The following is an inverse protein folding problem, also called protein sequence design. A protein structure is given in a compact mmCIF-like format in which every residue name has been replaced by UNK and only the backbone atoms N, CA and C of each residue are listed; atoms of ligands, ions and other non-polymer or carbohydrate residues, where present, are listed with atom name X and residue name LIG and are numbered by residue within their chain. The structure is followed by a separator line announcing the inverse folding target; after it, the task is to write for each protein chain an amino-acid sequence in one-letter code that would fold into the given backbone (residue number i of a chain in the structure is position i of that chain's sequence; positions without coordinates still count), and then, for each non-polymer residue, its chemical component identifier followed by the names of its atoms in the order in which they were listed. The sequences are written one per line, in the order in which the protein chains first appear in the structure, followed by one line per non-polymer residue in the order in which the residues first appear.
data_IF_213872453720
#
_entry.id   IF_213872453720
#
_cell.length_a   1.000
_cell.length_b   1.000
_cell.length_c   1.000
_cell.angle_alpha   90.00
_cell.angle_beta   90.00
_cell.angle_gamma   90.00
#
_symmetry.space_group_name_H-M   'P 1'
#
loop_
_entity.id
_entity.type
_entity.pdbx_description
1 polymer ?
#
# COMPACT_ATOMS: atom_id res chain seq x y z
N UNK A 1 6.08 -12.68 8.89
CA UNK A 1 5.27 -14.36 8.55
C UNK A 1 3.93 -13.81 9.58
N UNK A 2 2.37 -14.90 9.08
CA UNK A 2 1.52 -14.80 10.10
C UNK A 2 1.82 -14.97 11.62
N UNK A 3 2.78 -15.94 11.75
CA UNK A 3 3.10 -16.36 12.85
C UNK A 3 3.38 -14.92 13.70
N UNK A 4 4.28 -14.33 13.60
CA UNK A 4 4.70 -13.04 14.24
C UNK A 4 3.52 -12.02 14.35
N UNK A 5 2.44 -11.73 13.61
CA UNK A 5 1.12 -11.15 13.32
C UNK A 5 0.34 -12.02 14.57
N UNK A 6 0.09 -13.46 14.63
CA UNK A 6 -1.13 -13.67 15.54
C UNK A 6 0.02 -13.96 16.89
N UNK A 7 1.20 -13.67 17.15
CA UNK A 7 1.76 -13.49 18.44
C UNK A 7 1.54 -12.14 18.90
N UNK A 8 1.78 -10.76 17.77
CA UNK A 8 1.30 -9.58 18.71
C UNK A 8 -0.23 -9.89 18.64
N UNK A 9 -1.02 -9.73 18.04
CA UNK A 9 -1.87 -10.02 18.55
C UNK A 9 -2.54 -10.54 20.17
N UNK A 10 -1.89 -12.07 20.23
CA UNK A 10 -2.33 -12.47 21.62
C UNK A 10 -1.80 -11.51 22.49
N UNK A 11 -0.69 -10.80 22.27
CA UNK A 11 -0.62 -9.97 23.15
C UNK A 11 -1.11 -8.57 23.48
N UNK A 12 -1.60 -8.11 22.34
CA UNK A 12 -3.28 -7.22 22.50
C UNK A 12 -4.51 -7.49 22.62
N UNK A 13 -4.44 -8.71 23.32
CA UNK A 13 -6.34 -9.42 23.21
C UNK A 13 -6.62 -8.37 24.46
N UNK A 14 -6.23 -8.05 25.50
CA UNK A 14 -7.10 -7.20 26.53
C UNK A 14 -7.28 -5.63 25.72
N UNK A 15 -7.08 -5.57 24.81
CA UNK A 15 -7.53 -4.18 24.04
C UNK A 15 -9.01 -4.49 23.50
N UNK A 16 -9.28 -3.21 23.68
CA UNK A 16 -11.07 -2.89 23.36
C UNK A 16 -11.07 -3.47 21.69
N UNK A 17 -10.33 -2.92 21.28
CA UNK A 17 -10.00 -3.41 19.46
C UNK A 17 -8.88 -2.82 18.81
N UNK A 18 -8.22 -3.79 18.34
CA UNK A 18 -6.70 -3.69 17.68
C UNK A 18 -7.57 -3.63 16.00
N UNK A 19 -6.25 -2.32 15.14
CA UNK A 19 -6.94 -2.27 13.82
C UNK A 19 -5.83 -2.86 12.75
N UNK A 20 -5.96 -4.21 12.01
CA UNK A 20 -5.25 -4.66 11.12
C UNK A 20 -5.53 -3.62 9.42
N UNK A 21 -4.84 -2.77 9.12
CA UNK A 21 -4.79 -2.39 7.96
C UNK A 21 -3.89 -3.08 6.98
N UNK A 22 -4.87 -3.84 5.80
CA UNK A 22 -4.36 -4.40 5.07
C UNK A 22 -4.25 -4.07 3.50
N UNK A 23 -4.67 -2.28 3.39
CA UNK A 23 -4.89 -1.87 2.26
C UNK A 23 -3.22 -2.01 0.78
N UNK A 24 -2.32 -2.60 1.40
CA UNK A 24 -1.52 -2.69 0.53
C UNK A 24 -0.80 -4.29 0.80
N UNK A 25 -1.65 -5.51 0.91
CA UNK A 25 -1.13 -6.91 0.85
C UNK A 25 -1.25 -7.12 0.16
N UNK A 26 -1.92 -6.73 -1.16
CA UNK A 26 -2.34 -7.24 -2.72
C UNK A 26 -0.77 -7.11 -3.14
N UNK A 27 0.70 -6.52 -2.70
CA UNK A 27 1.73 -6.03 -3.53
C UNK A 27 2.70 -6.75 -2.43
N UNK A 28 2.63 -7.19 -1.28
CA UNK A 28 3.33 -8.21 -0.91
C UNK A 28 3.58 -9.65 -1.24
N UNK A 29 4.68 -10.17 -1.01
CA UNK A 29 5.30 -11.50 -1.67
C UNK A 29 4.70 -12.47 -0.60
N UNK A 30 3.26 -12.84 -0.56
CA UNK A 30 2.77 -13.86 0.07
C UNK A 30 2.22 -14.78 -0.31
N UNK A 31 2.57 -16.39 0.31
CA UNK A 31 2.33 -17.20 -0.42
C UNK A 31 0.79 -17.24 -0.59
N UNK A 32 -0.02 -17.55 -1.48
CA UNK A 32 -1.72 -17.62 -1.44
C UNK A 32 -1.90 -18.56 -2.97
N UNK A 33 -3.14 -19.67 -2.57
CA UNK A 33 -3.60 -20.54 -3.17
C UNK A 33 -3.79 -19.63 -4.17
N UNK A 34 -3.24 -20.13 -5.88
CA UNK A 34 -3.65 -19.58 -7.56
C UNK A 34 -4.42 -18.74 -7.73
N UNK A 35 -5.87 -19.30 -6.96
CA UNK A 35 -7.07 -18.53 -7.89
C UNK A 35 -7.65 -17.57 -6.49
N UNK A 36 -6.67 -17.37 -5.59
CA UNK A 36 -7.31 -16.83 -4.21
C UNK A 36 -6.19 -15.21 -4.20
N UNK A 37 -6.65 -14.07 -3.95
CA UNK A 37 -5.62 -12.73 -3.20
C UNK A 37 -5.66 -12.98 -1.95
N UNK A 38 -4.29 -12.00 -1.55
CA UNK A 38 -4.10 -12.42 -0.13
C UNK A 38 -4.88 -11.56 0.58
N UNK A 39 -4.91 -11.71 1.85
CA UNK A 39 -5.95 -11.65 2.87
C UNK A 39 -5.69 -11.96 3.98
N UNK A 40 -5.86 -11.04 5.39
CA UNK A 40 -5.76 -11.46 6.11
C UNK A 40 -7.16 -11.29 7.13
N UNK A 41 -8.08 -12.02 6.96
CA UNK A 41 -9.30 -11.56 7.31
C UNK A 41 -9.76 -13.17 8.27
N UNK A 42 -8.70 -14.05 8.12
CA UNK A 42 -9.29 -15.17 8.49
C UNK A 42 -8.70 -15.01 9.85
N UNK A 43 -7.94 -13.98 10.72
CA UNK A 43 -7.55 -13.52 11.46
C UNK A 43 -8.36 -13.61 12.65
N UNK A 44 -9.30 -13.09 12.43
CA UNK A 44 -10.66 -12.46 12.81
C UNK A 44 -11.90 -13.37 13.52
N UNK A 45 -11.61 -14.76 13.20
CA UNK A 45 -12.33 -15.82 13.48
C UNK A 45 -11.02 -16.12 14.82
N UNK A 46 -10.11 -15.49 15.21
CA UNK A 46 -9.51 -16.24 15.81
C UNK A 46 -9.32 -14.98 17.73
N UNK A 47 -9.31 -14.22 16.54
CA UNK A 47 -9.29 -12.93 17.91
C UNK A 47 -10.63 -11.78 17.36
N UNK A 48 -11.63 -11.89 18.30
CA UNK A 48 -12.31 -11.02 18.46
C UNK A 48 -12.33 -9.63 18.55
N UNK A 49 -11.36 -9.09 19.16
CA UNK A 49 -10.90 -7.70 18.95
C UNK A 49 -10.42 -6.91 18.08
N UNK A 50 -10.27 -7.87 16.83
CA UNK A 50 -9.43 -7.77 15.42
C UNK A 50 -10.42 -7.09 14.85
N UNK A 51 -10.23 -6.12 14.01
CA UNK A 51 -10.64 -5.78 12.78
C UNK A 51 -10.08 -5.60 11.96
N UNK A 52 -10.30 -6.35 10.61
CA UNK A 52 -9.37 -6.06 9.71
C UNK A 52 -10.17 -4.85 8.58
N UNK A 53 -9.06 -3.77 8.15
CA UNK A 53 -9.33 -2.97 6.96
C UNK A 53 -8.84 -2.88 5.78
N UNK A 54 -9.57 -2.48 5.04
CA UNK A 54 -8.91 -2.48 3.35
C UNK A 54 -9.53 -1.56 2.58
N UNK A 55 -8.32 -0.41 2.40
CA UNK A 55 -8.97 0.68 1.40
C UNK A 55 -8.38 -0.15 -0.64
N UNK A 56 -9.76 0.33 -1.07
CA UNK A 56 -9.42 -0.35 -2.86
C UNK A 56 -8.80 0.39 -3.60
N UNK A 57 -8.80 1.69 -2.79
CA UNK A 57 -7.65 2.94 -3.55
C UNK A 57 -6.09 2.69 -4.08
N UNK A 58 -5.67 1.40 -3.56
CA UNK A 58 -4.01 1.44 -3.59
C UNK A 58 -3.92 0.09 -4.56
N UNK A 59 -4.12 -0.99 -4.44
CA UNK A 59 -4.38 -1.76 -5.51
C UNK A 59 -4.91 -2.44 -6.86
N UNK A 60 -6.53 -1.40 -6.26
CA UNK A 60 -7.15 -1.35 -7.33
C UNK A 60 -6.97 -0.52 -8.42
N UNK A 61 -6.39 0.65 -8.04
CA UNK A 61 -5.86 1.70 -8.54
C UNK A 61 -7.16 2.63 -8.68
N UNK A 62 -8.47 2.70 -7.71
CA UNK A 62 -9.62 3.05 -7.92
C UNK A 62 -9.72 4.23 -7.01
N UNK A 63 -8.65 4.97 -6.13
CA UNK A 63 -8.79 6.62 -5.00
C UNK A 63 -10.44 7.35 -5.38
N UNK A 64 -10.24 7.66 -6.50
CA UNK A 64 -11.24 8.52 -6.73
C UNK A 64 -12.83 7.79 -6.40
N UNK A 65 -13.08 6.35 -6.41
CA UNK A 65 -14.44 6.04 -6.09
C UNK A 65 -14.63 5.83 -4.65
N UNK A 66 -13.57 6.34 -3.74
CA UNK A 66 -13.83 5.86 -2.18
C UNK A 66 -14.37 4.94 -1.81
N UNK A 67 -13.69 3.69 -1.97
CA UNK A 67 -14.20 2.32 -1.66
C UNK A 67 -13.20 2.02 -0.76
N UNK A 68 -13.60 0.91 0.22
CA UNK A 68 -13.19 0.02 1.28
C UNK A 68 -14.14 -0.91 2.25
N UNK A 69 -13.69 -1.93 2.58
CA UNK A 69 -13.86 -2.77 3.68
C UNK A 69 -13.71 -2.51 4.90
N UNK A 70 -14.39 -3.17 5.74
CA UNK A 70 -13.93 -3.70 7.15
C UNK A 70 -14.75 -5.12 7.53
N UNK A 71 -13.46 -5.89 8.09
CA UNK A 71 -13.93 -6.92 8.43
C UNK A 71 -13.64 -7.59 10.11
N UNK A 72 -15.01 -7.93 10.97
CA UNK A 72 -15.03 -7.90 12.12
C UNK A 72 -16.55 -8.82 13.00
N UNK A 73 -16.32 -9.06 13.88
CA UNK A 73 -17.51 -9.89 14.58
C UNK A 73 -18.24 -9.33 14.57
N UNK A 74 -19.27 -10.09 14.45
CA UNK A 74 -20.86 -9.51 14.00
C UNK A 74 -21.68 -8.67 14.97
N UNK A 75 -21.98 -8.63 16.16
CA UNK A 75 -21.96 -7.80 17.33
C UNK A 75 -21.08 -6.37 17.15
N UNK A 76 -20.21 -6.63 16.35
CA UNK A 76 -18.97 -5.27 16.06
C UNK A 76 -20.11 -4.08 14.83
N UNK A 77 -20.34 -4.92 14.03
CA UNK A 77 -21.04 -4.52 12.84
C UNK A 77 -22.21 -3.73 12.98
N UNK A 78 -23.32 -5.16 14.52
CA UNK A 78 -25.00 -4.41 14.59
C UNK A 78 -24.58 -3.11 15.24
N UNK A 79 -22.99 -3.27 16.12
CA UNK A 79 -23.16 -1.99 16.75
C UNK A 79 -23.21 -0.48 16.03
N UNK A 80 -22.43 -1.00 15.41
CA UNK A 80 -21.83 0.47 14.17
C UNK A 80 -23.52 0.50 13.54
N UNK A 81 -24.00 -0.36 13.30
CA UNK A 81 -24.97 -0.40 12.40
C UNK A 81 -26.50 0.66 13.12
N UNK A 82 -26.34 0.21 14.34
CA UNK A 82 -27.50 0.94 15.41
C UNK A 82 -26.59 1.95 15.59
N UNK A 83 -26.00 2.51 15.67
CA UNK A 83 -25.33 3.69 16.30
C UNK A 83 -25.13 5.19 14.85
N UNK A 84 -26.00 4.94 13.74
CA UNK A 84 -26.50 5.48 12.69
C UNK A 84 -25.53 5.57 11.59
N UNK A 85 -25.23 4.36 10.80
CA UNK A 85 -24.53 4.34 9.89
C UNK A 85 -24.89 3.79 8.32
N UNK A 86 -25.68 5.28 8.06
CA UNK A 86 -26.59 4.74 7.18
C UNK A 86 -26.19 5.04 5.61
N UNK A 87 -24.82 5.79 5.30
CA UNK A 87 -24.40 6.09 4.25
C UNK A 87 -23.31 5.97 3.53
N UNK A 88 -22.90 4.51 3.81
CA UNK A 88 -21.21 3.79 3.73
C UNK A 88 -20.73 3.87 2.31
N UNK A 89 -21.03 3.78 1.25
CA UNK A 89 -21.32 3.41 -0.17
C UNK A 89 -21.62 4.54 -1.02
N UNK A 90 -20.91 5.28 -2.34
CA UNK A 90 -21.79 5.59 -3.24
C UNK A 90 -22.32 4.70 -4.22
N UNK A 91 -23.25 4.42 -5.26
CA UNK A 91 -23.62 4.13 -6.16
C UNK A 91 -22.03 3.10 -7.19
N UNK A 92 -21.10 4.28 -7.47
CA UNK A 92 -19.89 4.26 -7.84
C UNK A 92 -19.03 2.74 -6.94
N UNK A 93 -19.36 2.83 -5.89
CA UNK A 93 -18.46 1.68 -4.99
C UNK A 93 -19.36 0.84 -5.00
N UNK A 94 -20.69 0.77 -4.80
CA UNK A 94 -21.55 -0.94 -5.05
C UNK A 94 -21.35 -1.49 -6.10
N UNK A 95 -21.65 -0.54 -7.48
CA UNK A 95 -21.54 -1.08 -9.23
C UNK A 95 -19.68 -1.56 -9.15
N UNK A 96 -18.95 -0.96 -8.24
CA UNK A 96 -17.17 -1.37 -8.51
C UNK A 96 -17.29 -2.90 -7.78
N UNK A 97 -17.93 -3.08 -6.40
CA UNK A 97 -17.90 -4.24 -5.51
C UNK A 97 -19.00 -5.16 -6.32
N UNK A 98 -19.88 -4.75 -7.20
CA UNK A 98 -20.73 -5.96 -7.91
C UNK A 98 -19.59 -6.81 -8.93
N UNK A 99 -18.52 -5.75 -9.11
CA UNK A 99 -17.50 -6.82 -10.17
C UNK A 99 -16.45 -7.71 -9.58
N UNK A 100 -16.20 -7.51 -8.40
CA UNK A 100 -16.37 -8.92 -7.77
C UNK A 100 -16.55 -10.25 -7.73
N UNK A 101 -17.99 -10.41 -8.35
CA UNK A 101 -18.84 -11.60 -8.36
C UNK A 101 -18.43 -12.21 -9.56
N UNK A 102 -17.64 -11.42 -10.50
CA UNK A 102 -17.43 -12.07 -11.60
C UNK A 102 -16.49 -12.46 -12.02
N UNK A 103 -16.13 -14.02 -12.19
CA UNK A 103 -14.29 -14.08 -12.38
C UNK A 103 -13.51 -13.78 -13.70
N UNK A 104 -13.69 -13.48 -14.56
CA UNK A 104 -13.56 -12.69 -15.48
C UNK A 104 -12.51 -11.00 -15.06
N UNK A 105 -13.54 -10.52 -14.69
CA UNK A 105 -12.70 -9.67 -13.74
C UNK A 105 -11.62 -9.85 -12.53
N UNK A 106 -11.97 -10.71 -12.10
CA UNK A 106 -10.66 -11.23 -10.86
C UNK A 106 -9.43 -11.64 -11.32
N UNK A 107 -10.13 -12.52 -12.71
CA UNK A 107 -8.65 -13.08 -13.43
C UNK A 107 -7.88 -12.31 -14.54
N UNK A 108 -8.53 -10.95 -14.62
CA UNK A 108 -8.20 -9.88 -15.25
C UNK A 108 -7.26 -9.13 -14.23
N UNK A 109 -7.38 -8.65 -12.80
CA UNK A 109 -7.12 -8.09 -11.92
C UNK A 109 -5.58 -8.96 -11.57
N UNK A 110 -6.02 -10.40 -11.51
CA UNK A 110 -4.42 -11.11 -10.83
C UNK A 110 -3.60 -10.64 -11.71
N UNK A 111 -3.20 -10.83 -13.30
CA UNK A 111 -2.83 -10.88 -14.19
C UNK A 111 -2.07 -9.96 -14.32
N UNK A 112 -2.90 -8.61 -13.94
CA UNK A 112 -2.49 -6.93 -13.72
C UNK A 112 -1.27 -6.99 -12.28
N UNK A 113 -2.19 -7.18 -11.98
CA UNK A 113 -1.32 -7.51 -10.23
C UNK A 113 0.48 -8.20 -10.35
N UNK A 114 0.10 -9.28 -10.83
CA UNK A 114 1.43 -10.31 -11.27
C UNK A 114 2.76 -9.33 -12.37
N UNK A 115 1.73 -8.95 -13.16
CA UNK A 115 2.69 -7.79 -14.21
C UNK A 115 3.09 -5.96 -13.14
N UNK A 116 2.53 -5.85 -12.65
CA UNK A 116 2.86 -5.41 -11.24
C UNK A 116 3.83 -5.17 -10.43
N UNK A 117 3.71 -6.45 -10.22
CA UNK A 117 4.33 -7.09 -9.13
C UNK A 117 6.04 -6.94 -9.58
N UNK A 118 6.04 -7.44 -11.14
CA UNK A 118 7.67 -6.97 -12.18
C UNK A 118 7.74 -5.80 -11.69
N UNK A 119 7.11 -5.00 -12.12
CA UNK A 119 7.63 -3.29 -12.17
C UNK A 119 8.35 -3.31 -10.58
N UNK A 120 7.80 -3.61 -9.19
CA UNK A 120 8.08 -3.18 -8.16
C UNK A 120 9.59 -3.74 -8.06
N UNK A 121 9.32 -5.55 -8.23
CA UNK A 121 11.20 -6.36 -8.41
C UNK A 121 12.13 -5.39 -9.44
N UNK A 122 11.90 -4.75 -10.56
CA UNK A 122 12.47 -4.34 -11.74
C UNK A 122 12.68 -2.96 -10.74
N UNK A 123 12.30 -2.60 -10.00
CA UNK A 123 12.56 -1.09 -9.68
C UNK A 123 13.12 -1.31 -8.14
N UNK A 124 13.02 -1.97 -7.40
CA UNK A 124 14.01 -2.41 -6.43
C UNK A 124 15.51 -2.41 -6.61
N UNK A 125 15.14 -3.42 -7.46
CA UNK A 125 16.86 -3.76 -8.44
C UNK A 125 17.56 -2.44 -8.83
N UNK A 126 16.95 -1.65 -10.02
CA UNK A 126 17.66 -0.82 -10.30
C UNK A 126 18.20 0.37 -8.88
N UNK A 127 17.28 0.44 -8.06
CA UNK A 127 17.61 1.26 -6.68
C UNK A 127 18.46 0.81 -5.88
N UNK A 128 18.72 -0.65 -6.23
CA UNK A 128 19.94 -1.28 -5.29
C UNK A 128 20.99 -0.55 -5.96
N UNK A 129 21.33 -0.45 -7.22
CA UNK A 129 22.08 -0.08 -8.34
C UNK A 129 22.86 1.50 -8.00
N UNK A 130 21.93 2.51 -6.67
CA UNK A 130 22.31 4.00 -6.62
C UNK A 130 23.32 3.65 -5.29
N UNK A 131 24.50 3.95 -5.52
CA UNK A 131 25.65 4.77 -4.59
C UNK A 131 25.21 5.76 -3.73
N UNK A 132 24.99 6.71 -4.29
CA UNK A 132 23.86 7.98 -3.54
C UNK A 132 23.00 8.67 -2.95
N UNK A 133 22.33 7.21 -2.54
CA UNK A 133 21.09 7.10 -1.35
C UNK A 133 20.91 5.39 -1.08
N UNK A 134 20.22 5.30 -0.25
CA UNK A 134 19.81 4.45 0.59
C UNK A 134 18.77 4.13 -0.02
N UNK A 135 18.10 3.16 -0.73
CA UNK A 135 16.50 2.51 -0.68
C UNK A 135 16.60 1.61 0.05
N UNK A 136 14.88 1.58 0.94
CA UNK A 136 14.92 0.24 1.82
C UNK A 136 13.79 -0.62 0.71
N UNK A 137 13.69 -1.67 1.36
CA UNK A 137 13.11 -2.67 0.72
C UNK A 137 11.54 -1.98 1.08
N UNK A 138 10.63 -3.07 0.47
CA UNK A 138 9.34 -2.67 0.33
C UNK A 138 8.29 -3.67 -0.40
N UNK A 139 6.76 -3.92 0.84
CA UNK A 139 6.29 -4.40 0.24
C UNK A 139 4.50 -3.83 -0.08
N UNK A 140 5.33 -2.76 -0.50
CA UNK A 140 3.92 -1.49 -0.87
C UNK A 140 4.19 -1.46 -2.54
N UNK A 141 3.57 -1.09 -3.00
CA UNK A 141 3.47 0.04 -4.22
C UNK A 141 4.29 1.31 -4.35
N UNK A 142 5.14 1.49 -3.46
CA UNK A 142 6.02 2.42 -3.27
C UNK A 142 7.14 2.53 -2.91
N UNK A 143 8.65 2.99 -2.63
CA UNK A 143 10.08 2.74 -2.07
C UNK A 143 10.12 3.98 -1.13
N UNK A 144 10.49 3.89 -0.18
CA UNK A 144 10.96 5.01 0.66
C UNK A 144 13.02 4.82 0.24
N UNK A 145 13.04 5.86 0.27
CA UNK A 145 14.26 6.63 -0.08
C UNK A 145 15.39 7.14 0.92
N UNK A 146 16.36 6.68 1.43
CA UNK A 146 17.06 8.27 2.60
C UNK A 146 18.19 8.77 1.10
N UNK A 147 18.15 10.05 1.31
CA UNK A 147 18.80 10.79 0.87
C UNK A 147 20.07 11.19 1.52
N UNK A 148 21.65 11.74 1.19
CA UNK A 148 22.37 11.91 1.84
C UNK A 148 21.82 13.23 2.70
N UNK A 149 22.26 13.25 4.29
CA UNK A 149 22.08 14.55 5.24
C UNK A 149 22.05 15.85 4.48
N UNK A 150 23.12 16.36 3.78
CA UNK A 150 23.19 17.43 3.29
C UNK A 150 22.33 17.66 2.07
N UNK A 151 21.95 17.06 1.28
CA UNK A 151 21.07 17.19 0.38
C UNK A 151 19.24 17.67 0.60
N UNK A 152 18.67 18.50 0.48
CA UNK A 152 17.44 18.66 0.90
C UNK A 152 16.49 17.93 0.51
N UNK A 153 15.49 17.19 1.14
CA UNK A 153 14.46 16.03 0.15
C UNK A 153 13.19 17.27 -0.77
N UNK A 154 13.07 18.27 0.70
CA UNK A 154 12.05 19.49 -0.54
C UNK A 154 12.94 19.79 -1.47
N UNK A 155 14.02 19.80 -1.66
CA UNK A 155 14.75 20.87 -2.74
C UNK A 155 15.26 19.77 -3.47
N UNK A 156 15.25 18.39 -3.47
CA UNK A 156 15.20 17.73 -4.34
C UNK A 156 13.67 17.19 -5.10
N UNK A 157 12.66 17.22 -4.32
CA UNK A 157 10.94 17.23 -5.16
C UNK A 157 10.86 17.78 -5.72
N UNK A 158 11.18 19.38 -5.66
CA UNK A 158 10.98 20.64 -6.00
C UNK A 158 12.02 20.54 -7.69
N UNK A 159 13.55 20.00 -7.80
CA UNK A 159 13.90 19.60 -9.04
C UNK A 159 13.39 19.07 -9.63
N UNK A 160 12.79 17.45 -9.18
CA UNK A 160 12.15 16.98 -9.85
C UNK A 160 10.88 17.06 -10.94
N UNK A 161 10.47 17.72 -9.91
CA UNK A 161 9.19 18.66 -10.69
C UNK A 161 9.36 19.85 -11.49
N UNK A 162 10.24 20.31 -11.20
CA UNK A 162 10.38 21.47 -11.91
C UNK A 162 11.42 21.46 -13.46
N UNK A 163 11.83 20.26 -13.04
CA UNK A 163 12.86 19.81 -14.54
C UNK A 163 12.45 18.61 -15.52
N UNK A 164 11.57 17.69 -14.55
CA UNK A 164 10.99 16.45 -15.09
C UNK A 164 9.93 16.30 -15.08
N UNK A 165 8.65 17.06 -14.91
CA UNK A 165 7.48 16.85 -14.06
C UNK A 165 7.44 15.67 -13.34
N UNK A 166 8.61 15.00 -12.79
CA UNK A 166 8.35 13.90 -11.51
C UNK A 166 8.00 14.78 -10.56
N UNK A 167 6.96 14.34 -10.05
CA UNK A 167 6.28 14.22 -8.27
C UNK A 167 6.17 13.23 -7.54
N UNK A 168 7.18 13.56 -6.28
CA UNK A 168 7.90 12.97 -5.44
C UNK A 168 7.34 13.23 -4.43
N UNK A 169 7.07 12.45 -3.19
CA UNK A 169 6.76 13.05 -1.79
C UNK A 169 8.17 12.63 -0.57
N UNK A 170 8.58 14.19 -0.49
CA UNK A 170 9.42 14.63 1.19
C UNK A 170 8.55 14.18 2.00
N UNK A 171 8.96 13.38 3.06
CA UNK A 171 8.76 12.86 4.20
C UNK A 171 9.30 13.65 5.67
N UNK A 172 9.73 14.67 5.45
CA UNK A 172 9.88 15.75 6.57
C UNK A 172 9.88 16.14 7.25
N UNK A 173 7.78 15.17 7.22
CA UNK A 173 6.82 15.40 8.10
C UNK A 173 6.65 14.22 9.17
N UNK A 174 7.53 13.42 8.77
CA UNK A 174 6.90 11.72 9.09
C UNK A 174 7.79 12.16 10.87
N UNK A 175 7.38 11.89 11.80
CA UNK A 175 7.82 11.31 12.82
C UNK A 175 8.62 10.24 12.94
N UNK A 176 9.49 9.92 13.72
CA UNK A 176 10.67 8.61 13.53
C UNK A 176 11.94 8.73 12.16
N UNK A 177 11.83 9.26 11.31
CA UNK A 177 12.64 9.41 10.10
C UNK A 177 13.65 10.88 10.78
N UNK A 178 14.78 10.32 10.77
CA UNK A 178 15.59 11.14 11.15
C UNK A 178 16.36 10.85 9.74
N UNK A 179 16.58 12.38 9.09
CA UNK A 179 17.30 12.93 7.71
C UNK A 179 16.42 12.71 6.64
N UNK A 180 16.88 13.21 5.55
CA UNK A 180 16.29 13.33 4.10
C UNK A 180 15.53 12.23 3.65
N UNK A 181 14.24 12.38 3.44
CA UNK A 181 13.46 10.74 2.86
C UNK A 181 12.70 11.21 1.45
N UNK A 182 12.70 10.80 0.75
CA UNK A 182 11.98 10.68 -0.02
C UNK A 182 11.04 9.25 -0.34
N UNK A 183 9.75 9.78 -0.82
CA UNK A 183 8.90 8.18 -0.88
C UNK A 183 8.27 8.52 -2.15
N UNK A 184 8.60 7.32 -3.35
CA UNK A 184 8.56 6.83 -4.52
C UNK A 184 7.68 6.18 -4.78
N UNK A 185 6.74 6.39 -5.64
CA UNK A 185 5.57 5.62 -5.91
C UNK A 185 6.22 4.89 -7.60
N UNK A 186 6.19 3.28 -7.23
CA UNK A 186 6.09 2.63 -8.19
C UNK A 186 4.63 2.86 -9.28
N UNK A 187 5.34 2.71 -10.64
CA UNK A 187 4.39 3.34 -12.05
C UNK A 187 4.51 2.23 -12.71
N UNK A 188 4.30 2.43 -13.90
CA UNK A 188 4.73 1.68 -15.38
C UNK A 188 6.12 1.72 -15.58
N UNK A 189 6.35 0.92 -16.51
CA UNK A 189 8.00 0.50 -16.99
C UNK A 189 8.30 2.06 -17.24
N UNK A 190 7.62 2.48 -18.40
CA UNK A 190 8.57 3.80 -19.10
C UNK A 190 8.29 4.95 -17.76
N UNK A 191 7.38 5.37 -17.04
CA UNK A 191 7.08 6.15 -15.89
C UNK A 191 8.38 5.99 -15.10
N UNK A 192 8.70 4.81 -14.35
CA UNK A 192 9.44 4.16 -13.41
C UNK A 192 11.14 4.58 -14.29
N UNK A 193 11.33 4.46 -15.40
CA UNK A 193 12.80 4.42 -15.96
C UNK A 193 12.83 6.17 -16.02
N UNK A 194 11.92 7.09 -15.85
CA UNK A 194 12.04 8.19 -16.17
C UNK A 194 11.99 9.04 -14.81
N UNK A 195 11.36 8.64 -13.85
CA UNK A 195 11.38 8.60 -12.22
C UNK A 195 13.41 8.30 -12.19
N UNK A 196 13.46 7.16 -12.62
CA UNK A 196 15.18 6.68 -12.04
C UNK A 196 16.20 7.27 -12.92
N UNK A 197 15.73 7.87 -13.57
CA UNK A 197 16.91 8.31 -14.74
C UNK A 197 16.74 10.35 -14.14
N UNK A 198 15.34 10.66 -13.73
CA UNK A 198 15.43 12.09 -13.26
C UNK A 198 16.10 12.01 -11.67
N UNK A 199 15.99 11.10 -10.90
CA UNK A 199 16.70 10.70 -9.81
C UNK A 199 18.17 11.26 -9.93
N UNK A 200 18.69 10.13 -10.77
CA UNK A 200 20.35 9.88 -10.78
C UNK A 200 20.86 11.14 -11.56
N UNK A 201 20.28 12.07 -12.38
CA UNK A 201 20.66 13.39 -12.96
C UNK A 201 20.52 14.47 -11.47
N UNK A 202 19.80 13.90 -10.66
CA UNK A 202 19.90 15.31 -9.89
C UNK A 202 20.55 15.02 -8.29
N UNK A 203 20.80 13.88 -8.27
CA UNK A 203 21.52 13.03 -7.26
C UNK A 203 23.23 13.00 -7.44
N UNK A 204 23.75 12.22 -8.63
CA UNK A 204 24.92 11.97 -9.32
C UNK A 204 25.60 13.41 -8.97
#
# INVERSE_FOLDING_TARGET
PDDDLELILSELEDLRTVIVDESFIHFADRPTPMDELPTLTGITKQFDNVTVVKSMSKDFGIAGIRAGYAIMQPERVEQLLAHGYLWNTSGMAEYFFSLFGRPEFLGEYRSELTMYKGYIDRFKSATAEFDFLRAFDTSANFQLMQMPNDVSAEVVTALLLLRHGVYVRSCGDKIGLNGEFLRVAIRTESENEKILSAVSEILS
#
